data_IF_618798733110
#
_entry.id   IF_618798733110
#
_cell.length_a   1.000
_cell.length_b   1.000
_cell.length_c   1.000
_cell.angle_alpha   90.00
_cell.angle_beta   90.00
_cell.angle_gamma   90.00
#
_symmetry.space_group_name_H-M   'P 1'
#
loop_
_entity.id
_entity.type
_entity.pdbx_description
1 polymer ?
#
# COMPACT_ATOMS: atom_id res chain seq x y z
N UNK A 1 -43.68 15.04 -20.56
CA UNK A 1 -43.56 14.07 -19.58
C UNK A 1 -42.65 12.85 -20.25
N UNK A 2 -41.24 12.97 -20.09
CA UNK A 2 -40.05 11.29 -20.25
C UNK A 2 -40.01 10.99 -18.72
N UNK A 3 -40.09 11.96 -18.09
CA UNK A 3 -39.32 11.57 -16.41
C UNK A 3 -39.67 10.35 -15.43
N UNK A 4 -40.96 10.01 -15.99
CA UNK A 4 -41.56 8.67 -15.14
C UNK A 4 -41.53 7.15 -16.06
N UNK A 5 -40.54 7.66 -16.85
CA UNK A 5 -40.18 6.02 -17.45
C UNK A 5 -39.08 4.68 -16.53
N UNK A 6 -39.88 4.24 -15.96
CA UNK A 6 -38.86 2.99 -15.40
C UNK A 6 -37.15 2.90 -15.84
N UNK A 7 -37.07 3.23 -16.90
CA UNK A 7 -35.45 2.56 -17.22
C UNK A 7 -34.73 4.19 -16.90
N UNK A 8 -35.90 5.25 -16.03
CA UNK A 8 -34.81 6.84 -16.33
C UNK A 8 -34.55 6.75 -14.52
N UNK A 9 -34.93 5.83 -13.92
CA UNK A 9 -34.20 5.29 -12.79
C UNK A 9 -33.62 4.61 -12.68
N UNK A 10 -31.99 5.09 -12.85
CA UNK A 10 -30.93 4.41 -12.54
C UNK A 10 -30.77 4.24 -11.12
N UNK A 11 -31.32 3.32 -10.92
CA UNK A 11 -30.74 2.34 -9.74
C UNK A 11 -28.87 2.38 -9.46
N UNK A 12 -28.52 3.51 -9.90
CA UNK A 12 -26.95 4.40 -9.16
C UNK A 12 -26.85 3.95 -7.84
N UNK A 13 -27.23 2.99 -7.05
CA UNK A 13 -26.30 2.60 -6.07
C UNK A 13 -24.98 2.86 -5.95
N UNK A 14 -24.39 3.98 -5.75
CA UNK A 14 -22.86 3.52 -5.45
C UNK A 14 -22.77 2.66 -4.25
N UNK A 15 -22.56 1.76 -4.64
CA UNK A 15 -21.44 0.63 -4.14
C UNK A 15 -20.37 1.06 -3.31
N UNK A 16 -20.13 1.45 -1.88
CA UNK A 16 -19.38 2.53 -1.28
C UNK A 16 -18.51 1.66 -1.33
N UNK A 17 -17.63 1.54 -2.44
CA UNK A 17 -16.50 1.09 -2.22
C UNK A 17 -15.43 1.77 -1.72
N UNK A 18 -14.70 1.51 -0.55
CA UNK A 18 -13.32 2.37 -0.36
C UNK A 18 -12.14 1.68 -1.23
N UNK A 19 -11.57 2.60 -2.17
CA UNK A 19 -10.32 2.15 -3.46
C UNK A 19 -9.31 1.55 -2.60
N UNK A 20 -8.95 0.35 -2.75
CA UNK A 20 -7.76 0.05 -2.32
C UNK A 20 -6.50 1.03 -2.09
N UNK A 21 -6.23 1.77 -3.17
CA UNK A 21 -5.25 3.21 -2.89
C UNK A 21 -5.17 3.36 -1.75
N UNK A 22 -6.41 4.45 -1.44
CA UNK A 22 -6.60 5.01 -0.07
C UNK A 22 -6.64 3.67 0.76
N UNK A 23 -6.79 2.52 1.23
CA UNK A 23 -6.57 2.00 1.99
C UNK A 23 -4.96 1.75 2.48
N UNK A 24 -4.08 1.59 1.61
CA UNK A 24 -2.80 0.80 1.40
C UNK A 24 -2.87 2.90 1.71
N UNK A 25 -2.55 3.69 1.69
CA UNK A 25 -2.24 4.51 1.92
C UNK A 25 -2.41 5.13 3.82
N UNK A 26 -3.91 4.81 4.24
CA UNK A 26 -4.33 4.59 5.41
C UNK A 26 -2.55 3.78 5.99
N UNK A 27 -2.78 2.61 5.97
CA UNK A 27 -2.31 1.30 6.48
C UNK A 27 -0.49 2.24 6.32
N UNK A 28 -0.35 2.47 5.16
CA UNK A 28 1.45 2.85 5.08
C UNK A 28 1.93 4.14 6.11
N UNK A 29 0.56 5.05 6.60
CA UNK A 29 0.48 6.47 7.69
C UNK A 29 0.61 5.36 8.82
N UNK A 30 -0.46 4.53 8.96
CA UNK A 30 -0.27 4.24 10.20
C UNK A 30 0.93 2.77 10.82
N UNK A 31 1.36 2.34 10.00
CA UNK A 31 2.54 1.68 10.40
C UNK A 31 3.79 2.71 10.26
N UNK A 32 3.98 4.09 9.65
CA UNK A 32 4.87 5.12 9.76
C UNK A 32 4.58 5.94 11.38
N UNK A 33 3.35 5.96 12.07
CA UNK A 33 2.85 6.66 12.78
C UNK A 33 3.61 5.51 13.86
N UNK A 34 3.39 4.06 14.15
CA UNK A 34 3.99 3.20 14.67
C UNK A 34 5.30 3.26 15.03
N UNK A 35 6.08 3.41 13.88
CA UNK A 35 7.51 3.77 13.26
C UNK A 35 7.72 4.78 14.28
N UNK A 36 7.09 5.64 14.20
CA UNK A 36 7.42 7.00 14.71
C UNK A 36 7.23 7.02 16.77
N UNK A 37 6.47 6.26 16.86
CA UNK A 37 5.84 6.17 18.75
C UNK A 37 6.93 4.97 19.15
N UNK A 38 7.61 4.00 18.60
CA UNK A 38 8.69 3.08 18.68
C UNK A 38 9.88 3.33 18.93
N UNK A 39 9.84 3.91 17.19
CA UNK A 39 11.87 4.64 17.56
C UNK A 39 12.11 5.34 18.70
N UNK A 40 13.05 4.15 19.47
CA UNK A 40 13.59 4.80 20.66
C UNK A 40 15.18 5.69 19.94
N UNK A 41 15.72 6.82 20.36
CA UNK A 41 16.96 7.26 19.65
C UNK A 41 18.28 6.32 20.24
N UNK A 42 18.63 6.29 19.49
CA UNK A 42 20.65 4.93 19.99
C UNK A 42 20.24 3.51 20.05
N UNK A 43 18.63 2.89 20.16
CA UNK A 43 18.90 1.57 19.91
C UNK A 43 18.41 0.96 18.49
N UNK A 44 18.60 -0.06 17.95
CA UNK A 44 18.67 -0.39 16.39
C UNK A 44 16.94 -1.08 16.88
N UNK A 45 16.97 -0.19 15.16
CA UNK A 45 15.16 -0.24 15.16
C UNK A 45 15.03 -1.58 14.97
N UNK A 46 13.64 -2.28 15.18
CA UNK A 46 13.00 -3.28 15.31
C UNK A 46 12.50 -3.53 13.69
N UNK A 47 11.82 -2.32 13.42
CA UNK A 47 11.40 -2.22 12.09
C UNK A 47 12.54 -2.72 11.29
N UNK A 48 13.42 -2.21 10.77
CA UNK A 48 14.35 -2.18 10.67
C UNK A 48 15.65 -3.43 10.27
N UNK A 49 15.08 -4.18 11.76
CA UNK A 49 15.61 -5.53 11.68
C UNK A 49 14.55 -6.64 10.99
N UNK A 50 13.19 -6.64 11.51
CA UNK A 50 11.98 -7.65 11.45
C UNK A 50 11.74 -6.89 9.73
N UNK A 51 11.08 -6.01 9.81
CA UNK A 51 10.21 -5.75 8.69
C UNK A 51 11.08 -4.63 7.57
N UNK A 52 11.79 -4.51 7.21
CA UNK A 52 12.79 -3.94 6.47
C UNK A 52 13.53 -5.18 5.55
N UNK A 53 13.74 -4.77 4.28
CA UNK A 53 13.92 -6.20 3.41
C UNK A 53 15.70 -5.74 3.31
N UNK A 54 16.18 -7.27 4.34
CA UNK A 54 17.43 -7.49 3.75
C UNK A 54 17.83 -8.95 3.51
N UNK A 55 19.40 -8.86 2.94
CA UNK A 55 19.49 -10.52 2.56
C UNK A 55 19.68 -11.23 3.88
N UNK A 56 20.16 -10.63 4.84
CA UNK A 56 20.31 -11.31 6.37
C UNK A 56 19.48 -11.56 6.36
N UNK A 57 18.42 -10.72 6.46
CA UNK A 57 16.79 -11.31 7.49
C UNK A 57 16.54 -12.47 6.57
N UNK A 58 16.32 -12.22 5.09
CA UNK A 58 15.77 -13.45 4.40
C UNK A 58 16.39 -14.61 4.74
N UNK A 59 17.83 -14.53 4.58
CA UNK A 59 18.47 -15.72 4.71
C UNK A 59 18.57 -16.00 6.62
N UNK A 60 18.24 -15.81 6.91
CA UNK A 60 17.55 -16.11 8.29
C UNK A 60 16.17 -16.52 8.94
N UNK A 61 15.16 -16.90 7.10
CA UNK A 61 14.00 -17.18 7.49
C UNK A 61 13.15 -15.88 7.61
N UNK A 62 13.17 -14.65 6.91
CA UNK A 62 11.89 -13.70 7.52
C UNK A 62 11.63 -13.12 6.06
N UNK A 63 10.99 -14.35 5.43
CA UNK A 63 10.40 -14.03 4.54
C UNK A 63 9.19 -13.16 3.84
N UNK A 64 8.78 -12.64 4.90
CA UNK A 64 7.44 -11.91 5.23
C UNK A 64 8.45 -10.30 4.72
N UNK A 65 9.85 -10.21 4.98
CA UNK A 65 10.11 -9.10 4.80
C UNK A 65 9.85 -8.63 2.92
N UNK A 66 9.99 -9.76 2.06
CA UNK A 66 9.09 -9.01 0.87
C UNK A 66 8.02 -8.63 0.43
N UNK A 67 6.80 -8.66 1.71
CA UNK A 67 6.19 -7.78 1.52
C UNK A 67 5.88 -6.67 2.46
N UNK A 68 6.24 -6.73 4.01
CA UNK A 68 6.20 -6.24 4.51
C UNK A 68 7.22 -4.49 4.45
N UNK A 69 8.32 -4.97 4.24
CA UNK A 69 9.41 -3.55 3.15
C UNK A 69 8.55 -2.42 2.78
N UNK A 70 7.12 -3.05 1.95
CA UNK A 70 6.55 -2.07 0.83
C UNK A 70 5.53 -1.14 1.73
N UNK A 71 5.32 -1.12 3.17
CA UNK A 71 4.69 -0.61 4.17
C UNK A 71 5.99 0.35 4.89
N UNK A 72 7.12 0.28 5.08
CA UNK A 72 8.05 0.77 5.89
C UNK A 72 8.99 1.83 5.10
N UNK A 73 8.60 3.34 5.72
CA UNK A 73 9.03 4.41 5.47
C UNK A 73 10.12 5.28 6.02
N UNK A 74 11.23 5.82 6.10
CA UNK A 74 12.68 5.94 6.49
C UNK A 74 12.37 7.70 7.10
N UNK A 75 11.56 8.65 6.14
CA UNK A 75 11.12 9.89 6.85
C UNK A 75 9.49 10.18 6.34
N UNK A 76 9.49 11.05 6.29
CA UNK A 76 7.80 11.50 5.97
C UNK A 76 8.35 12.41 4.57
N UNK A 77 9.27 12.92 4.22
CA UNK A 77 9.38 13.17 2.24
C UNK A 77 9.04 11.94 1.95
N UNK A 78 9.14 10.80 2.48
CA UNK A 78 9.57 9.85 1.76
C UNK A 78 8.17 9.46 1.48
N UNK A 79 7.47 8.94 2.64
CA UNK A 79 6.16 8.55 2.97
C UNK A 79 4.71 9.59 1.91
N UNK A 80 5.33 10.89 2.13
CA UNK A 80 4.06 11.76 1.40
C UNK A 80 4.67 11.75 -0.21
N UNK A 81 5.98 11.72 -0.67
CA UNK A 81 5.80 10.91 -1.92
C UNK A 81 5.37 9.79 -2.82
N UNK A 82 5.57 8.54 -1.76
CA UNK A 82 5.26 7.28 -2.14
C UNK A 82 3.48 7.54 -2.05
N UNK A 83 2.94 8.25 -1.32
CA UNK A 83 1.14 8.12 -1.11
C UNK A 83 0.86 8.80 -2.21
N UNK A 84 1.62 10.02 -2.39
CA UNK A 84 0.99 10.73 -3.80
C UNK A 84 1.63 10.03 -4.92
N UNK A 85 2.45 9.26 -4.98
CA UNK A 85 3.12 8.72 -6.76
C UNK A 85 1.49 7.51 -6.58
N UNK A 86 1.60 6.76 -5.30
CA UNK A 86 0.00 5.57 -5.15
C UNK A 86 -0.99 6.38 -5.56
N UNK A 87 -1.14 7.52 -5.15
CA UNK A 87 -2.77 8.37 -5.65
C UNK A 87 -2.44 8.64 -6.88
N UNK A 88 -1.62 9.23 -7.46
CA UNK A 88 -1.78 9.62 -8.85
C UNK A 88 -1.86 8.53 -9.37
N UNK A 89 -1.13 7.98 -9.88
CA UNK A 89 -0.92 5.95 -10.33
C UNK A 89 -2.15 5.15 -9.98
N UNK A 90 -2.05 4.58 -8.84
CA UNK A 90 -2.63 3.67 -8.23
C UNK A 90 -4.09 4.10 -8.70
N UNK A 91 -4.65 4.89 -8.33
CA UNK A 91 -6.47 5.30 -8.97
C UNK A 91 -6.64 4.74 -10.25
N UNK A 92 -5.61 4.78 -11.30
CA UNK A 92 -5.94 4.90 -12.81
C UNK A 92 -5.79 3.39 -13.11
N UNK A 93 -5.08 2.48 -12.47
CA UNK A 93 -4.37 1.42 -12.12
C UNK A 93 -5.58 0.61 -11.77
N UNK A 94 -5.86 0.90 -10.34
CA UNK A 94 -7.31 0.22 -9.84
C UNK A 94 -8.37 0.23 -10.81
N UNK A 95 -9.26 1.73 -11.21
CA UNK A 95 -9.89 1.89 -12.34
C UNK A 95 -9.70 0.83 -13.96
N UNK A 96 -8.67 0.33 -13.60
CA UNK A 96 -8.75 -0.14 -15.28
C UNK A 96 -8.73 -1.77 -14.82
N UNK A 97 -7.88 -2.18 -13.47
CA UNK A 97 -7.79 -3.52 -13.47
C UNK A 97 -9.11 -3.78 -12.35
N UNK A 98 -9.94 -3.17 -11.99
CA UNK A 98 -10.50 -3.26 -10.53
C UNK A 98 -9.56 -3.20 -9.12
N UNK A 99 -9.96 -3.78 -8.06
CA UNK A 99 -9.38 -3.60 -6.86
C UNK A 99 -8.48 -4.76 -6.50
N UNK A 100 -9.33 -6.32 -6.74
CA UNK A 100 -8.15 -7.42 -6.89
C UNK A 100 -7.25 -7.21 -7.67
N UNK A 101 -6.97 -6.68 -9.02
CA UNK A 101 -6.12 -6.71 -10.06
C UNK A 101 -5.09 -5.63 -9.38
N UNK A 102 -5.39 -4.76 -8.76
CA UNK A 102 -4.63 -3.71 -8.68
C UNK A 102 -3.81 -4.11 -7.03
N UNK A 103 -4.77 -4.41 -6.80
CA UNK A 103 -3.87 -5.30 -5.44
C UNK A 103 -2.67 -6.39 -5.52
N UNK A 104 -3.26 -7.56 -6.36
CA UNK A 104 -2.25 -8.48 -7.14
C UNK A 104 -0.94 -7.75 -7.22
N UNK A 105 -1.29 -6.83 -8.63
CA UNK A 105 0.33 -5.75 -9.07
C UNK A 105 0.90 -5.40 -8.17
N UNK A 106 0.05 -4.60 -7.17
CA UNK A 106 0.85 -3.74 -6.18
C UNK A 106 1.98 -4.91 -5.08
N UNK A 107 1.16 -5.99 -4.61
CA UNK A 107 2.12 -6.88 -4.01
C UNK A 107 3.15 -7.62 -4.41
N UNK A 108 2.66 -7.93 -6.16
CA UNK A 108 3.31 -8.91 -6.62
C UNK A 108 4.86 -8.02 -7.35
N UNK A 109 4.63 -7.06 -7.72
CA UNK A 109 5.54 -5.93 -8.34
C UNK A 109 6.79 -5.57 -7.00
N UNK A 110 5.85 -5.14 -6.04
CA UNK A 110 7.17 -5.16 -4.78
C UNK A 110 7.80 -6.33 -4.70
N UNK A 111 7.20 -7.45 -4.84
CA UNK A 111 7.84 -8.80 -4.27
C UNK A 111 8.91 -8.67 -5.21
N UNK A 112 8.59 -8.82 -6.58
CA UNK A 112 9.38 -9.13 -7.53
C UNK A 112 10.63 -7.98 -7.45
N UNK A 113 10.39 -6.93 -7.42
CA UNK A 113 11.38 -5.87 -6.91
C UNK A 113 12.15 -5.65 -6.23
N UNK A 114 11.45 -6.05 -4.49
CA UNK A 114 12.24 -6.76 -3.88
C UNK A 114 13.50 -7.91 -3.45
N UNK A 115 12.56 -8.80 -4.38
CA UNK A 115 13.91 -10.41 -4.99
C UNK A 115 14.87 -9.55 -5.73
N UNK A 116 14.85 -8.86 -6.71
CA UNK A 116 15.82 -7.87 -7.77
C UNK A 116 16.68 -7.19 -7.14
N UNK A 117 16.14 -6.75 -5.78
CA UNK A 117 17.31 -5.69 -5.28
C UNK A 117 18.07 -6.26 -4.22
N UNK A 118 17.32 -7.56 -3.73
CA UNK A 118 18.69 -8.53 -2.67
C UNK A 118 19.79 -8.78 -3.78
#
# INVERSE_FOLDING_TARGET
MLDDRSYMQSSYEPAKRYPAVVVLMGVCGVVFLLQLLTRTPGFPSLWDKYFFLSQVGVGSGFLWQLITFQFIHGDVLHLLFNGWALYVFGRSIEETLGKDGFLSLFFMSGAVGGLLHL
#
